data_IF_626596671200
#
_entry.id   IF_626596671200
#
_cell.length_a   1.000
_cell.length_b   1.000
_cell.length_c   1.000
_cell.angle_alpha   90.00
_cell.angle_beta   90.00
_cell.angle_gamma   90.00
#
_symmetry.space_group_name_H-M   'P 1'
#
loop_
_entity.id
_entity.type
_entity.pdbx_description
1 polymer ?
#
# COMPACT_ATOMS: atom_id res chain seq x y z
N UNK A 1 -9.68 -1.47 -14.99
CA UNK A 1 -9.30 -0.27 -14.00
C UNK A 1 -10.54 1.33 -14.01
N UNK A 2 -11.10 0.96 -12.86
CA UNK A 2 -11.90 2.13 -12.83
C UNK A 2 -10.94 3.84 -12.88
N UNK A 3 -11.59 5.09 -13.30
CA UNK A 3 -11.20 6.39 -13.11
C UNK A 3 -10.11 6.52 -12.50
N UNK A 4 -10.59 6.56 -11.16
CA UNK A 4 -10.23 6.87 -9.91
C UNK A 4 -9.34 6.24 -9.57
N UNK A 5 -8.95 4.99 -9.72
CA UNK A 5 -8.01 4.07 -9.41
C UNK A 5 -6.68 4.52 -10.69
N UNK A 6 -6.93 4.52 -11.77
CA UNK A 6 -6.10 5.24 -12.34
C UNK A 6 -5.83 6.59 -12.14
N UNK A 7 -5.91 7.34 -11.86
CA UNK A 7 -5.68 9.08 -11.27
C UNK A 7 -5.01 8.62 -9.92
N UNK A 8 -5.44 7.52 -8.99
CA UNK A 8 -4.08 7.71 -8.00
C UNK A 8 -2.54 7.32 -8.14
N UNK A 9 -2.93 6.21 -9.23
CA UNK A 9 -1.99 5.50 -9.74
C UNK A 9 -1.35 6.22 -10.23
N UNK A 10 -1.22 7.05 -11.44
CA UNK A 10 -0.79 8.42 -12.11
C UNK A 10 0.01 9.15 -11.50
N UNK A 11 -0.61 9.49 -10.14
CA UNK A 11 0.25 10.66 -9.13
C UNK A 11 1.26 9.36 -8.77
N UNK A 12 1.80 8.55 -8.85
CA UNK A 12 2.62 7.76 -8.11
C UNK A 12 2.88 7.56 -6.94
N UNK A 13 4.00 7.04 -6.58
CA UNK A 13 3.87 6.33 -4.45
C UNK A 13 3.23 7.68 -3.91
N UNK A 14 3.02 7.80 -2.82
CA UNK A 14 2.63 8.33 -1.42
C UNK A 14 3.69 8.97 -1.45
N UNK A 15 3.87 10.12 -0.66
CA UNK A 15 5.25 11.05 -0.32
C UNK A 15 5.58 10.48 0.98
N UNK A 16 7.24 10.76 1.34
CA UNK A 16 7.19 10.53 2.68
C UNK A 16 6.71 11.46 3.87
N UNK A 17 7.03 11.14 5.11
CA UNK A 17 6.44 11.83 6.05
C UNK A 17 6.77 13.19 6.43
N UNK A 18 8.46 13.53 5.69
CA UNK A 18 8.95 14.87 5.75
C UNK A 18 8.66 15.71 4.27
N UNK A 19 7.62 15.56 3.67
CA UNK A 19 6.65 16.32 2.92
C UNK A 19 6.65 17.52 3.10
N UNK A 20 6.93 18.46 2.86
CA UNK A 20 6.40 20.12 3.21
C UNK A 20 5.31 20.32 2.36
N UNK A 21 4.55 19.39 1.70
CA UNK A 21 3.50 19.76 0.42
C UNK A 21 2.03 18.82 1.36
N UNK A 22 1.80 19.64 2.39
CA UNK A 22 0.31 19.25 3.10
C UNK A 22 -1.30 19.12 2.21
N UNK A 23 -1.24 20.00 0.66
CA UNK A 23 -1.77 20.03 -0.11
C UNK A 23 -1.60 18.72 -0.70
N UNK A 24 -0.73 18.59 -1.00
CA UNK A 24 -0.42 16.30 -1.77
C UNK A 24 -1.06 15.76 -0.62
N UNK A 25 -0.92 15.76 0.66
CA UNK A 25 -1.08 14.74 1.75
C UNK A 25 -2.60 14.54 1.28
N UNK A 26 -3.36 15.90 1.71
CA UNK A 26 -4.65 15.85 1.40
C UNK A 26 -5.55 15.11 0.71
N UNK A 27 -4.67 15.47 -0.84
CA UNK A 27 -5.28 15.05 -2.06
C UNK A 27 -4.89 13.73 -2.00
N UNK A 28 -4.27 12.92 -1.99
CA UNK A 28 -4.14 11.76 -1.96
C UNK A 28 -5.05 11.15 -0.79
N UNK A 29 -5.43 11.77 0.48
CA UNK A 29 -6.04 10.82 0.82
C UNK A 29 -7.89 11.03 0.31
N UNK A 30 -8.20 12.32 -0.07
CA UNK A 30 -9.18 12.58 -0.90
C UNK A 30 -9.51 11.72 -2.19
N UNK A 31 -8.18 11.45 -2.58
CA UNK A 31 -8.28 10.15 -3.89
C UNK A 31 -8.64 8.54 -3.51
N UNK A 32 -8.31 7.91 -2.03
CA UNK A 32 -8.11 7.01 -1.95
C UNK A 32 -9.80 7.15 -1.43
N UNK A 33 -10.62 8.09 -0.94
CA UNK A 33 -12.09 8.12 -0.71
C UNK A 33 -12.58 8.00 -1.38
N UNK A 34 -12.51 8.66 -2.92
CA UNK A 34 -13.09 8.47 -4.02
C UNK A 34 -13.35 7.11 -4.53
N UNK A 35 -12.39 6.03 -3.88
CA UNK A 35 -12.30 4.52 -4.52
C UNK A 35 -13.39 4.11 -3.50
N UNK A 36 -14.09 3.59 -4.54
CA UNK A 36 -15.27 2.81 -3.99
C UNK A 36 -14.78 0.87 -4.07
N UNK A 37 -15.16 0.60 -2.25
CA UNK A 37 -14.49 -0.70 -1.98
C UNK A 37 -15.93 -1.57 -2.51
N UNK A 38 -15.73 -2.86 -3.15
CA UNK A 38 -14.43 -3.42 -2.56
C UNK A 38 -13.46 -3.20 -4.45
N UNK A 39 -12.25 -3.13 -4.08
CA UNK A 39 -11.54 -2.92 -5.56
C UNK A 39 -11.35 -4.35 -5.96
N UNK A 40 -10.64 -4.13 -7.40
CA UNK A 40 -10.62 -5.34 -7.93
C UNK A 40 -9.31 -6.20 -7.43
N UNK A 41 -9.11 -7.42 -8.12
CA UNK A 41 -7.47 -8.00 -8.06
C UNK A 41 -6.80 -7.28 -8.51
N UNK A 42 -7.00 -6.59 -9.98
CA UNK A 42 -5.90 -5.75 -10.75
C UNK A 42 -5.83 -4.38 -10.51
N UNK A 43 -6.76 -3.59 -9.67
CA UNK A 43 -6.96 -2.47 -8.49
C UNK A 43 -6.22 -2.56 -7.78
N UNK A 44 -6.30 -3.70 -7.23
CA UNK A 44 -5.08 -4.08 -5.68
C UNK A 44 -3.99 -4.07 -6.42
N UNK A 45 -3.82 -4.83 -7.36
CA UNK A 45 -2.26 -4.92 -7.47
C UNK A 45 -1.60 -3.47 -7.98
N UNK A 46 -2.34 -2.81 -8.64
CA UNK A 46 -1.65 -2.14 -9.10
C UNK A 46 -1.85 -0.27 -8.03
N UNK A 47 -2.62 -0.75 -7.02
CA UNK A 47 -2.78 0.59 -5.89
C UNK A 47 -1.49 -0.32 -5.11
N UNK A 48 -1.46 -1.05 -4.76
CA UNK A 48 -0.18 -1.62 -3.87
C UNK A 48 1.44 -1.49 -4.61
N UNK A 49 1.43 -0.79 -6.24
CA UNK A 49 2.70 -0.33 -6.55
C UNK A 49 2.53 1.27 -5.95
N UNK A 50 2.04 1.95 -5.44
CA UNK A 50 1.93 3.45 -5.19
C UNK A 50 2.20 3.40 -3.43
N UNK A 51 2.27 2.41 -2.45
CA UNK A 51 2.97 2.50 -1.00
C UNK A 51 4.85 3.20 -1.39
N UNK A 52 4.35 4.15 -0.70
CA UNK A 52 5.72 5.31 -0.16
C UNK A 52 6.76 4.53 0.40
N UNK A 53 7.79 5.82 0.74
CA UNK A 53 8.93 5.25 1.75
C UNK A 53 8.37 4.64 3.40
N UNK A 54 7.50 5.60 3.56
CA UNK A 54 6.73 5.09 5.02
C UNK A 54 5.27 5.33 4.98
N UNK A 55 4.58 5.50 5.91
CA UNK A 55 3.18 5.68 5.94
C UNK A 55 2.71 6.87 5.94
N UNK A 56 3.37 7.64 5.31
CA UNK A 56 2.56 9.45 4.93
C UNK A 56 1.51 9.70 6.17
N UNK A 57 1.79 9.98 7.14
CA UNK A 57 0.39 10.20 8.42
C UNK A 57 -0.61 9.37 8.48
N UNK A 58 0.09 8.10 8.04
CA UNK A 58 -1.62 7.20 8.02
C UNK A 58 -2.13 6.89 6.54
N UNK A 59 -1.65 7.68 5.60
CA UNK A 59 -2.51 7.40 4.36
C UNK A 59 -2.08 6.21 3.68
N UNK A 60 -1.23 5.64 3.99
CA UNK A 60 -0.43 4.44 3.52
C UNK A 60 -1.50 3.14 3.96
N UNK A 61 -1.98 3.06 5.70
CA UNK A 61 -3.10 2.63 6.47
C UNK A 61 -4.53 2.42 5.57
N UNK A 62 -4.37 3.77 4.94
CA UNK A 62 -6.23 3.77 4.22
C UNK A 62 -5.89 3.16 2.91
N UNK A 63 -4.93 3.36 2.08
CA UNK A 63 -4.96 2.70 0.82
C UNK A 63 -4.37 1.21 1.29
N UNK A 64 -4.03 0.80 2.18
CA UNK A 64 -3.69 -1.09 2.40
C UNK A 64 -5.24 -1.59 2.99
N UNK A 65 -6.04 -0.78 3.57
CA UNK A 65 -7.29 -1.28 3.78
C UNK A 65 -8.21 -1.28 3.30
N UNK A 66 -8.10 -0.54 1.79
CA UNK A 66 -8.97 -0.22 0.57
C UNK A 66 -8.44 -1.82 -0.40
N UNK A 67 -7.15 -2.07 -0.09
CA UNK A 67 -6.50 -2.86 -1.39
C UNK A 67 -7.16 -4.38 -0.18
N UNK A 68 -7.26 -4.40 0.62
CA UNK A 68 -7.85 -5.34 1.55
C UNK A 68 -9.36 -6.04 0.87
N UNK A 69 -10.10 -4.67 0.70
CA UNK A 69 -11.12 -5.49 0.45
C UNK A 69 -11.73 -5.92 -0.95
N UNK A 70 -10.43 -6.14 -1.62
CA UNK A 70 -10.16 -7.13 -2.89
C UNK A 70 -10.27 -8.64 -2.38
N UNK A 71 -11.80 -9.23 -3.04
CA UNK A 71 -12.38 -10.89 -2.62
C UNK A 71 -10.41 -11.46 -3.67
N UNK A 72 -9.55 -11.13 -4.08
CA UNK A 72 -8.75 -12.05 -5.40
C UNK A 72 -7.78 -12.40 -4.26
N UNK A 73 -6.29 -12.63 -4.11
CA UNK A 73 -5.52 -13.59 -3.64
C UNK A 73 -4.94 -11.64 -3.37
N UNK A 74 -4.05 -10.99 -2.03
CA UNK A 74 -3.56 -10.00 -2.18
C UNK A 74 -2.03 -9.80 -2.42
N UNK A 75 -2.11 -8.17 -2.72
CA UNK A 75 -0.12 -8.54 -3.79
C UNK A 75 0.62 -9.13 -3.08
N UNK A 76 1.75 -9.78 -3.71
CA UNK A 76 2.82 -10.01 -3.30
C UNK A 76 3.92 -8.81 -2.72
N UNK A 77 4.05 -8.55 -1.15
CA UNK A 77 5.00 -7.78 -1.04
C UNK A 77 6.31 -8.58 -0.41
N UNK A 78 7.67 -7.89 -1.20
CA UNK A 78 9.00 -8.26 -0.78
C UNK A 78 9.21 -8.29 0.78
N UNK A 79 10.04 -9.51 1.40
CA UNK A 79 10.56 -9.09 2.62
C UNK A 79 11.57 -8.12 2.67
N UNK A 80 11.20 -6.97 3.42
CA UNK A 80 11.97 -6.10 4.08
C UNK A 80 13.18 -6.16 4.45
N UNK A 81 14.50 -5.45 3.41
CA UNK A 81 16.14 -5.43 4.34
C UNK A 81 16.05 -5.26 5.50
N UNK A 82 17.30 -5.25 6.69
CA UNK A 82 17.82 -4.90 7.89
C UNK A 82 17.45 -3.63 8.34
N UNK A 83 17.85 -3.06 6.96
CA UNK A 83 17.36 -1.58 7.25
C UNK A 83 16.46 -1.04 6.25
N UNK A 84 14.89 -1.33 6.41
CA UNK A 84 13.96 -1.04 6.30
C UNK A 84 13.27 -0.86 7.13
N UNK A 85 12.33 0.72 6.97
CA UNK A 85 11.03 1.32 7.73
C UNK A 85 10.45 0.42 8.50
N UNK A 86 9.78 0.85 9.71
CA UNK A 86 8.87 0.20 10.04
C UNK A 86 7.51 0.27 9.27
N UNK A 87 6.93 0.62 8.42
CA UNK A 87 6.29 0.19 7.31
C UNK A 87 6.46 -0.56 6.38
N UNK A 88 7.57 -0.49 6.41
CA UNK A 88 7.83 -1.87 5.19
C UNK A 88 7.75 -3.00 5.59
N UNK A 89 8.47 -3.14 6.82
CA UNK A 89 7.83 -4.34 7.97
C UNK A 89 6.65 -4.79 8.57
N UNK A 90 5.84 -3.51 8.69
CA UNK A 90 4.18 -3.92 9.11
C UNK A 90 3.73 -4.48 7.67
N UNK A 91 3.72 -4.05 6.57
CA UNK A 91 2.90 -4.14 5.45
C UNK A 91 3.52 -5.28 4.71
N UNK A 92 5.00 -6.14 4.98
CA UNK A 92 5.38 -7.82 4.69
C UNK A 92 4.51 -8.69 6.05
N UNK A 93 4.78 -8.09 7.07
CA UNK A 93 4.20 -9.00 8.51
C UNK A 93 2.64 -9.35 7.95
N UNK A 94 1.82 -8.61 6.89
CA UNK A 94 0.40 -8.73 7.31
C UNK A 94 0.37 -8.92 5.62
N UNK A 95 0.98 -9.08 4.90
CA UNK A 95 0.91 -9.60 3.40
C UNK A 95 1.65 -10.52 2.94
N UNK A 96 2.78 -10.64 3.68
CA UNK A 96 4.11 -11.62 3.11
C UNK A 96 4.67 -12.58 3.87
N UNK A 97 3.79 -12.65 4.97
CA UNK A 97 4.19 -13.22 6.19
C UNK A 97 3.39 -14.97 5.50
N UNK A 98 2.17 -14.60 5.48
CA UNK A 98 1.17 -15.90 5.28
C UNK A 98 1.56 -17.42 4.66
N UNK A 99 3.04 -16.99 4.04
CA UNK A 99 3.33 -18.04 3.00
C UNK A 99 4.84 -18.67 3.36
N UNK A 100 5.34 -18.29 4.51
CA UNK A 100 6.43 -18.55 5.34
C UNK A 100 6.15 -19.75 6.35
N UNK A 101 6.97 -21.09 6.20
CA UNK A 101 7.03 -21.63 7.23
C UNK A 101 7.98 -21.44 8.08
N UNK A 102 8.39 -22.08 9.16
CA UNK A 102 9.38 -21.83 10.47
C UNK A 102 10.52 -21.95 9.67
N UNK A 103 10.77 -23.40 8.76
CA UNK A 103 12.52 -23.44 7.67
C UNK A 103 12.50 -22.06 7.24
N UNK A 104 11.67 -21.25 6.65
CA UNK A 104 12.56 -20.08 5.95
C UNK A 104 12.51 -18.96 7.03
N UNK A 105 12.16 -19.18 8.09
CA UNK A 105 12.78 -18.08 9.11
C UNK A 105 14.09 -18.34 10.16
N UNK A 106 14.80 -19.54 9.76
CA UNK A 106 15.69 -19.90 10.62
C UNK A 106 17.23 -20.05 9.26
N UNK A 107 17.05 -19.41 8.17
CA UNK A 107 18.01 -19.41 7.11
C UNK A 107 18.68 -18.12 6.76
#
# INVERSE_FOLDING_TARGET
MRPEVQAFVADGPLPDWDTDDEELVDRRFRQIEAISAPVTPDEAHALAGCFGPDDCYGVAWSLLHLIETSSGPLPAVKRPGPDADDWHRTLWNRWGSHGLTDEDLTR
#
